data_IF_487456146022
#
_entry.id   IF_487456146022
#
_cell.length_a   1.000
_cell.length_b   1.000
_cell.length_c   1.000
_cell.angle_alpha   90.00
_cell.angle_beta   90.00
_cell.angle_gamma   90.00
#
_symmetry.space_group_name_H-M   'P 1'
#
loop_
_entity.id
_entity.type
_entity.pdbx_description
1 polymer ?
#
# COMPACT_ATOMS: atom_id res chain seq x y z
N UNK A 1 -13.87 22.28 33.74
CA UNK A 1 -14.16 20.25 33.11
C UNK A 1 -15.64 19.50 33.63
N UNK A 2 -16.37 20.48 33.96
CA UNK A 2 -17.70 20.00 34.01
C UNK A 2 -18.47 19.69 32.52
N UNK A 3 -18.26 20.64 32.29
CA UNK A 3 -18.96 20.69 29.94
C UNK A 3 -18.40 19.61 29.68
N UNK A 4 -17.35 19.55 29.83
CA UNK A 4 -16.43 18.32 29.02
C UNK A 4 -17.08 16.98 29.29
N UNK A 5 -16.88 16.86 30.39
CA UNK A 5 -17.64 15.29 30.86
C UNK A 5 -18.87 15.09 30.38
N UNK A 6 -19.48 15.97 30.47
CA UNK A 6 -21.18 16.15 30.33
C UNK A 6 -21.31 16.03 29.11
N UNK A 7 -20.29 16.76 28.09
CA UNK A 7 -20.61 16.32 26.81
C UNK A 7 -20.11 14.99 26.05
N UNK A 8 -18.90 14.39 27.04
CA UNK A 8 -18.52 13.11 26.61
C UNK A 8 -19.54 12.35 27.15
N UNK A 9 -20.41 12.18 28.15
CA UNK A 9 -21.58 11.55 28.54
C UNK A 9 -22.71 11.60 27.55
N UNK A 10 -23.07 12.54 27.30
CA UNK A 10 -24.11 12.85 26.01
C UNK A 10 -24.16 12.29 24.57
N UNK A 11 -22.46 11.96 24.75
CA UNK A 11 -21.89 11.40 23.27
C UNK A 11 -22.71 10.45 23.18
N UNK A 12 -23.43 9.77 21.60
CA UNK A 12 -24.01 8.22 21.79
C UNK A 12 -22.96 7.42 21.80
N UNK A 13 -23.22 5.82 21.69
CA UNK A 13 -22.25 4.83 21.84
C UNK A 13 -21.38 5.00 20.52
N UNK A 14 -21.45 5.53 19.50
CA UNK A 14 -20.60 5.49 18.53
C UNK A 14 -19.54 6.60 18.85
N UNK A 15 -19.64 7.65 19.80
CA UNK A 15 -18.75 8.57 19.70
C UNK A 15 -17.71 7.65 21.26
N UNK A 16 -18.13 6.30 21.92
CA UNK A 16 -17.21 6.06 22.98
C UNK A 16 -16.69 4.66 22.56
N UNK A 17 -15.68 5.07 21.12
CA UNK A 17 -15.15 3.91 20.67
C UNK A 17 -13.54 4.59 21.40
N UNK A 18 -13.51 3.96 22.30
CA UNK A 18 -12.13 4.14 22.87
C UNK A 18 -10.95 3.07 22.71
N UNK A 19 -10.89 1.87 22.03
CA UNK A 19 -10.18 1.08 21.60
C UNK A 19 -9.28 1.23 20.40
N UNK A 20 -8.57 1.17 20.05
CA UNK A 20 -7.98 1.50 18.71
C UNK A 20 -8.68 0.21 17.79
N UNK A 21 -9.15 -1.28 18.37
CA UNK A 21 -9.90 -2.01 17.81
C UNK A 21 -11.38 -1.84 17.27
N UNK A 22 -11.98 -1.14 18.09
CA UNK A 22 -13.76 -0.34 17.55
C UNK A 22 -13.58 0.99 16.80
N UNK A 23 -12.23 1.38 16.36
CA UNK A 23 -12.01 2.76 15.66
C UNK A 23 -11.64 2.20 14.31
N UNK A 24 -11.01 0.82 14.37
CA UNK A 24 -10.48 0.38 13.17
C UNK A 24 -11.24 -0.52 12.51
N UNK A 25 -12.35 -1.31 13.31
CA UNK A 25 -13.05 -2.47 12.15
C UNK A 25 -14.09 -1.94 11.52
N UNK A 26 -14.62 -0.45 12.02
CA UNK A 26 -15.72 0.38 10.87
C UNK A 26 -14.86 0.74 9.82
N UNK A 27 -13.62 1.02 9.91
CA UNK A 27 -13.31 1.69 8.79
C UNK A 27 -12.38 0.58 7.61
N UNK A 28 -12.42 -0.78 8.01
CA UNK A 28 -12.26 -1.96 7.52
C UNK A 28 -13.36 -2.81 6.99
N UNK A 29 -14.39 -2.65 7.29
CA UNK A 29 -15.74 -2.81 7.06
C UNK A 29 -16.56 -2.47 6.20
N UNK A 30 -16.70 -1.04 6.65
CA UNK A 30 -17.27 -0.24 5.82
C UNK A 30 -16.56 0.94 4.87
N UNK A 31 -17.18 0.97 4.01
CA UNK A 31 -16.52 2.59 3.46
C UNK A 31 -17.03 3.69 3.08
N UNK A 32 -18.13 4.07 3.80
CA UNK A 32 -18.37 5.61 4.50
C UNK A 32 -18.08 6.22 5.62
N UNK A 33 -16.77 5.22 6.50
CA UNK A 33 -16.21 5.76 7.68
C UNK A 33 -15.23 6.31 7.70
N UNK A 34 -15.29 7.46 8.27
CA UNK A 34 -14.09 8.32 8.32
C UNK A 34 -13.77 8.92 9.99
N UNK A 35 -12.12 8.04 10.39
CA UNK A 35 -11.59 8.42 12.08
C UNK A 35 -10.91 9.13 11.69
N UNK A 36 -11.31 10.25 13.35
CA UNK A 36 -9.80 11.52 13.31
C UNK A 36 -8.88 11.03 14.30
N UNK A 37 -7.75 10.62 13.95
CA UNK A 37 -7.04 10.42 14.89
C UNK A 37 -5.57 11.14 14.93
N UNK A 38 -4.95 11.29 16.33
CA UNK A 38 -3.00 11.80 16.27
C UNK A 38 -2.77 10.91 15.29
N UNK A 39 -2.02 11.52 14.07
CA UNK A 39 -1.34 11.03 13.11
C UNK A 39 -0.38 9.98 13.68
N UNK A 40 0.10 10.11 14.78
CA UNK A 40 1.24 8.95 15.27
C UNK A 40 0.44 7.74 15.48
N UNK A 41 -0.73 7.53 15.94
CA UNK A 41 -1.55 6.32 16.32
C UNK A 41 -1.99 5.97 14.56
N UNK A 42 -2.68 7.31 14.05
CA UNK A 42 -2.93 6.86 12.92
C UNK A 42 -1.98 5.93 11.53
N UNK A 43 -0.63 6.51 11.72
CA UNK A 43 0.28 6.31 10.68
C UNK A 43 0.80 4.69 11.64
N UNK A 44 0.92 4.10 12.86
CA UNK A 44 1.12 2.50 13.75
C UNK A 44 -0.17 2.05 13.08
N UNK A 45 -1.35 2.40 12.92
CA UNK A 45 -2.38 1.72 12.27
C UNK A 45 -2.23 0.94 10.86
N UNK A 46 -2.51 2.35 9.89
CA UNK A 46 -1.57 2.38 8.66
C UNK A 46 -0.34 1.32 8.31
N UNK A 47 0.19 1.59 8.83
CA UNK A 47 1.40 0.20 9.38
C UNK A 47 1.42 -1.31 9.34
N UNK A 48 0.68 -1.06 10.50
CA UNK A 48 0.14 -2.66 11.20
C UNK A 48 -0.88 -3.00 9.73
N UNK A 49 -1.77 -2.61 9.58
CA UNK A 49 -3.09 -3.01 8.70
C UNK A 49 -2.85 -3.32 7.27
N UNK A 50 -2.01 -2.47 6.84
CA UNK A 50 -0.84 -2.19 5.44
C UNK A 50 0.19 -3.23 4.78
N UNK A 51 0.92 -3.52 6.24
CA UNK A 51 1.73 -4.28 6.28
C UNK A 51 1.48 -6.21 6.25
N UNK A 52 0.93 -6.35 6.42
CA UNK A 52 0.49 -7.83 6.13
C UNK A 52 -0.59 -8.10 5.06
N UNK A 53 -0.81 -7.15 4.24
CA UNK A 53 -1.62 -7.70 2.67
C UNK A 53 -0.79 -6.35 1.89
N UNK A 54 -0.55 -6.83 0.84
CA UNK A 54 0.01 -6.25 -0.31
C UNK A 54 -1.00 -5.38 -0.62
N UNK A 55 -2.60 -4.85 -0.22
CA UNK A 55 -3.30 -4.33 -0.90
C UNK A 55 -3.73 -2.99 1.02
N UNK A 56 -3.03 -1.82 0.18
CA UNK A 56 -3.47 -0.80 1.17
C UNK A 56 -4.89 -0.14 1.39
N UNK A 57 -5.27 -1.18 2.77
CA UNK A 57 -6.34 -1.11 2.67
C UNK A 57 -6.89 0.00 4.19
N UNK A 58 -6.26 0.76 4.56
CA UNK A 58 -6.16 1.74 4.97
C UNK A 58 -5.40 2.98 4.58
N UNK A 59 -5.97 4.29 4.36
CA UNK A 59 -5.33 5.21 3.61
C UNK A 59 -5.58 6.77 4.58
N UNK A 60 -4.50 7.01 4.82
CA UNK A 60 -4.27 9.18 5.23
C UNK A 60 -5.36 9.97 4.15
N UNK A 61 -6.66 10.06 4.46
CA UNK A 61 -6.81 10.91 3.87
C UNK A 61 -6.85 12.59 3.84
N UNK A 62 -5.95 13.36 4.93
CA UNK A 62 -5.81 14.46 5.26
C UNK A 62 -5.27 14.91 6.55
N UNK A 63 -4.02 15.09 6.73
CA UNK A 63 -3.21 15.47 7.85
C UNK A 63 -2.96 17.04 8.15
N UNK A 64 -3.97 17.30 8.93
CA UNK A 64 -3.91 18.91 9.76
C UNK A 64 -2.96 18.83 11.00
N UNK A 65 -1.77 19.42 10.93
CA UNK A 65 -0.59 19.27 11.84
C UNK A 65 -1.53 20.26 12.83
N UNK A 66 -2.00 19.73 13.95
CA UNK A 66 -2.36 20.21 15.05
C UNK A 66 -1.30 20.34 16.10
N UNK A 67 -0.74 22.07 16.56
CA UNK A 67 0.26 22.52 16.33
C UNK A 67 0.94 21.90 18.44
N UNK A 68 -0.48 21.06 19.03
CA UNK A 68 -0.19 21.31 20.69
C UNK A 68 0.91 19.88 20.32
N UNK A 69 2.15 20.28 20.96
CA UNK A 69 3.10 19.34 21.47
C UNK A 69 2.54 18.46 22.31
N UNK A 70 3.11 16.99 22.20
CA UNK A 70 2.74 15.96 23.49
C UNK A 70 4.18 16.35 24.29
N UNK A 71 3.46 16.21 25.84
CA UNK A 71 4.13 16.04 27.21
C UNK A 71 4.15 15.38 27.80
N UNK A 72 5.52 14.52 28.55
CA UNK A 72 5.25 14.07 29.65
C UNK A 72 4.55 14.64 31.06
N UNK A 73 3.55 13.96 31.53
CA UNK A 73 2.95 14.57 32.92
C UNK A 73 3.95 14.33 34.01
N UNK A 74 4.41 14.44 34.52
CA UNK A 74 5.07 14.26 36.07
C UNK A 74 4.29 15.25 36.66
N UNK A 75 4.46 14.37 38.19
CA UNK A 75 3.90 15.32 39.36
C UNK A 75 4.28 16.05 39.96
N UNK A 76 3.61 17.39 40.30
CA UNK A 76 4.29 18.30 40.12
C UNK A 76 5.48 18.77 41.44
N UNK A 77 5.34 18.03 42.24
CA UNK A 77 6.46 17.72 43.54
C UNK A 77 7.78 16.61 43.46
N UNK A 78 7.53 16.01 42.21
CA UNK A 78 8.89 15.07 42.08
C UNK A 78 9.75 15.40 41.91
N UNK A 79 11.04 14.98 42.51
CA UNK A 79 12.23 14.83 42.63
C UNK A 79 12.83 15.24 41.28
N UNK A 80 12.05 14.27 39.88
CA UNK A 80 12.73 13.68 38.87
C UNK A 80 12.30 15.31 37.61
N UNK A 81 12.32 16.04 37.90
CA UNK A 81 11.38 17.08 37.35
C UNK A 81 12.44 17.59 36.38
N UNK A 82 13.27 17.95 37.08
CA UNK A 82 14.72 18.54 36.17
C UNK A 82 15.87 17.38 35.26
N UNK A 83 15.34 16.66 35.90
CA UNK A 83 16.38 15.09 35.42
C UNK A 83 15.33 14.62 33.72
N UNK A 84 14.16 14.43 33.95
CA UNK A 84 12.94 14.14 32.93
C UNK A 84 13.19 15.30 31.77
N UNK A 85 13.39 16.93 32.15
CA UNK A 85 13.45 17.83 31.55
C UNK A 85 15.00 17.68 30.60
N UNK A 86 16.01 17.23 30.92
CA UNK A 86 17.67 17.31 31.02
C UNK A 86 17.56 16.39 29.65
N UNK A 87 16.62 15.23 29.72
CA UNK A 87 17.04 13.84 29.48
C UNK A 87 16.21 13.95 28.32
N UNK A 88 14.89 14.95 27.88
CA UNK A 88 14.15 15.11 27.43
C UNK A 88 14.55 15.70 26.25
N UNK A 89 15.45 17.41 26.19
CA UNK A 89 15.88 18.17 25.36
C UNK A 89 16.90 17.51 25.19
N UNK A 90 17.99 16.47 25.48
CA UNK A 90 19.02 15.81 25.18
C UNK A 90 18.57 14.54 23.89
N UNK A 91 17.36 14.46 23.89
CA UNK A 91 16.72 13.59 23.05
C UNK A 91 16.26 13.84 21.99
N UNK A 92 16.00 15.09 22.17
CA UNK A 92 15.02 15.74 20.83
C UNK A 92 16.38 16.46 20.18
N UNK A 93 17.65 17.14 20.92
CA UNK A 93 18.75 17.33 20.32
C UNK A 93 19.60 16.77 19.58
N UNK A 94 19.51 15.39 20.13
CA UNK A 94 20.71 13.99 19.46
C UNK A 94 19.80 13.47 18.21
N UNK A 95 18.82 13.74 17.74
CA UNK A 95 17.61 13.41 16.58
C UNK A 95 17.31 12.55 16.84
N UNK A 96 17.09 11.63 18.11
CA UNK A 96 16.74 10.43 18.47
C UNK A 96 15.15 10.03 18.44
N UNK A 97 14.94 11.25 18.43
CA UNK A 97 13.02 11.89 17.96
C UNK A 97 12.81 11.30 16.71
N UNK A 98 13.79 11.46 15.68
CA UNK A 98 13.30 11.49 14.37
C UNK A 98 14.13 9.72 14.53
N UNK A 99 14.84 9.29 14.85
CA UNK A 99 15.22 7.63 14.52
C UNK A 99 14.31 6.74 14.97
N UNK A 100 13.41 5.53 13.96
CA UNK A 100 12.22 4.81 14.07
C UNK A 100 11.05 5.45 13.48
N UNK A 101 11.06 6.43 12.82
CA UNK A 101 9.77 7.39 12.28
C UNK A 101 9.77 6.70 10.32
N UNK A 102 9.86 5.93 10.38
CA UNK A 102 9.73 4.72 9.36
C UNK A 102 8.75 5.82 8.67
N UNK A 103 8.76 6.58 7.60
CA UNK A 103 7.74 7.21 6.33
C UNK A 103 7.51 6.07 5.60
N UNK A 104 6.65 5.23 6.21
CA UNK A 104 5.73 4.36 4.97
C UNK A 104 4.81 5.32 4.43
N UNK A 105 5.60 5.71 3.13
CA UNK A 105 4.35 6.47 2.39
C UNK A 105 3.52 5.62 1.14
N UNK A 106 3.89 4.32 1.32
CA UNK A 106 3.25 3.52 0.08
C UNK A 106 1.55 3.85 0.06
N UNK A 107 1.21 4.18 0.79
CA UNK A 107 -0.35 4.22 1.18
C UNK A 107 -0.73 5.47 1.14
N UNK A 108 -0.07 6.74 0.91
CA UNK A 108 -0.48 8.00 1.25
C UNK A 108 -1.55 8.08 -0.20
N UNK A 109 -2.09 9.10 0.05
CA UNK A 109 -3.42 9.68 -0.69
C UNK A 109 -2.45 10.60 -0.72
N UNK A 110 -2.42 11.06 -2.57
CA UNK A 110 -1.27 12.78 -3.00
C UNK A 110 -2.52 13.37 -3.45
N UNK A 111 -3.26 14.28 -3.02
CA UNK A 111 -4.08 15.53 -3.16
C UNK A 111 -3.58 16.60 -4.50
N UNK A 112 -3.97 16.57 -5.16
CA UNK A 112 -3.53 18.03 -6.30
C UNK A 112 -4.36 19.36 -5.15
N UNK A 113 -3.95 20.27 -6.29
CA UNK A 113 -4.34 22.14 -5.40
C UNK A 113 -6.35 22.04 -5.62
N UNK A 114 -6.51 21.05 -6.16
CA UNK A 114 -8.23 20.99 -6.21
C UNK A 114 -9.07 20.27 -5.03
N UNK A 115 -7.71 19.67 -4.01
CA UNK A 115 -8.52 18.85 -3.09
C UNK A 115 -8.63 16.90 -3.42
N UNK A 116 -8.36 16.73 -4.63
CA UNK A 116 -8.89 15.39 -5.62
C UNK A 116 -7.72 14.98 -5.72
N UNK A 117 -7.69 13.45 -4.92
CA UNK A 117 -7.06 12.39 -5.04
C UNK A 117 -6.06 12.30 -5.98
N UNK A 118 -5.09 12.23 -6.14
CA UNK A 118 -4.46 12.02 -7.34
C UNK A 118 -4.28 10.74 -7.29
N UNK A 119 -4.73 9.60 -7.23
CA UNK A 119 -4.84 7.86 -7.63
C UNK A 119 -3.73 8.41 -9.04
N UNK A 120 -2.55 7.81 -8.97
CA UNK A 120 -2.18 7.75 -9.50
C UNK A 120 -1.90 6.45 -10.71
N UNK A 121 -3.01 6.71 -11.60
CA UNK A 121 -3.62 5.71 -12.39
C UNK A 121 -2.23 5.64 -12.96
N UNK A 122 -1.39 5.14 -12.49
CA UNK A 122 0.24 4.48 -13.66
C UNK A 122 -0.41 3.53 -14.37
N UNK A 123 -0.94 4.12 -15.77
CA UNK A 123 -1.35 3.31 -16.55
C UNK A 123 0.41 2.75 -16.90
N UNK A 124 1.44 2.13 -15.95
CA UNK A 124 1.78 1.38 -16.19
C UNK A 124 1.40 -0.35 -16.88
N UNK A 125 1.65 -0.35 -17.96
CA UNK A 125 1.51 -1.83 -18.81
C UNK A 125 1.66 -2.90 -18.25
N UNK A 126 0.77 -3.40 -17.05
CA UNK A 126 0.81 -4.90 -16.06
C UNK A 126 1.00 -5.75 -17.26
N UNK A 127 1.86 -7.14 -16.47
CA UNK A 127 2.52 -8.13 -17.13
C UNK A 127 1.05 -9.13 -17.38
N UNK A 128 0.34 -8.97 -16.92
CA UNK A 128 -1.32 -9.96 -16.78
C UNK A 128 -1.60 -8.88 -18.16
N UNK A 129 -1.23 -8.37 -18.83
CA UNK A 129 -2.24 -7.54 -20.05
C UNK A 129 -1.56 -8.33 -20.80
N UNK A 130 -0.48 -8.72 -20.84
CA UNK A 130 0.47 -9.78 -22.32
C UNK A 130 0.61 -11.35 -21.53
N UNK A 131 -0.29 -11.53 -20.99
CA UNK A 131 -0.59 -12.93 -20.34
C UNK A 131 -0.92 -13.68 -21.81
N UNK A 132 -2.40 -13.13 -22.59
CA UNK A 132 -2.76 -13.76 -23.31
C UNK A 132 -1.92 -13.90 -24.78
N UNK A 133 -0.82 -12.91 -25.08
CA UNK A 133 0.20 -12.49 -25.91
C UNK A 133 1.14 -13.87 -25.73
N UNK A 134 1.82 -14.15 -24.15
CA UNK A 134 2.60 -15.19 -23.65
C UNK A 134 2.24 -16.54 -23.92
N UNK A 135 0.83 -16.75 -23.98
CA UNK A 135 0.18 -18.34 -23.89
C UNK A 135 0.02 -18.23 -25.21
N UNK A 136 0.02 -17.66 -26.38
CA UNK A 136 -0.16 -17.90 -27.96
C UNK A 136 1.04 -18.24 -27.99
N UNK A 137 2.33 -17.58 -27.35
CA UNK A 137 3.54 -17.91 -28.04
C UNK A 137 4.11 -18.99 -27.77
N UNK A 138 3.67 -19.37 -25.69
CA UNK A 138 3.63 -20.51 -25.27
C UNK A 138 3.36 -21.74 -26.61
N UNK A 139 1.75 -21.75 -26.72
CA UNK A 139 1.39 -22.22 -27.36
C UNK A 139 1.70 -23.43 -28.70
N UNK A 140 2.25 -21.91 -29.34
CA UNK A 140 2.73 -22.18 -30.96
C UNK A 140 4.27 -22.95 -30.16
N UNK A 141 4.94 -22.46 -29.69
CA UNK A 141 6.57 -22.82 -29.75
C UNK A 141 5.93 -24.67 -29.28
N UNK A 142 5.27 -25.07 -28.10
CA UNK A 142 4.66 -26.24 -27.61
C UNK A 142 4.63 -26.81 -29.31
N UNK A 143 4.23 -26.59 -30.22
CA UNK A 143 3.16 -27.01 -31.55
C UNK A 143 4.52 -26.86 -32.40
N UNK A 144 5.04 -26.02 -32.12
CA UNK A 144 6.43 -26.33 -33.79
C UNK A 144 7.91 -27.42 -32.81
N UNK A 145 7.63 -27.68 -31.42
CA UNK A 145 8.50 -28.66 -31.05
C UNK A 145 7.82 -29.99 -31.02
N UNK A 146 6.48 -30.22 -31.18
CA UNK A 146 5.64 -31.34 -31.12
C UNK A 146 5.77 -32.05 -32.68
N UNK A 147 5.91 -30.95 -34.03
CA UNK A 147 5.66 -31.07 -35.30
C UNK A 147 7.62 -31.51 -35.58
N UNK A 148 8.54 -31.01 -35.00
CA UNK A 148 9.85 -31.32 -34.72
C UNK A 148 10.32 -33.11 -34.60
N UNK A 149 9.66 -32.75 -33.01
CA UNK A 149 9.53 -34.31 -33.10
C UNK A 149 8.84 -35.53 -33.74
N UNK A 150 8.16 -35.09 -34.46
CA UNK A 150 6.95 -35.76 -35.36
C UNK A 150 8.22 -36.01 -36.49
N UNK A 151 9.02 -35.58 -36.69
CA UNK A 151 9.65 -35.09 -38.22
C UNK A 151 10.93 -36.24 -37.97
N UNK A 152 11.58 -35.50 -36.56
CA UNK A 152 12.60 -36.00 -35.98
C UNK A 152 12.64 -37.83 -35.90
N UNK A 153 11.34 -38.43 -35.11
CA UNK A 153 11.42 -39.69 -34.46
C UNK A 153 10.27 -40.49 -35.34
N UNK A 154 9.42 -39.82 -35.97
CA UNK A 154 8.53 -40.80 -36.26
C UNK A 154 8.43 -40.48 -38.27
N UNK A 155 9.30 -40.00 -38.49
CA UNK A 155 9.51 -40.42 -40.02
C UNK A 155 11.24 -39.96 -40.36
N UNK A 156 12.08 -40.50 -39.34
CA UNK A 156 13.43 -40.65 -40.04
C UNK A 156 13.61 -40.73 -41.72
N UNK A 157 13.92 -40.07 -42.41
CA UNK A 157 14.47 -40.12 -43.62
C UNK A 157 13.27 -40.68 -44.58
N UNK A 158 12.62 -39.34 -45.31
CA UNK A 158 12.87 -39.53 -46.67
C UNK A 158 14.20 -38.86 -47.61
N UNK A 159 15.25 -39.08 -47.97
CA UNK A 159 15.71 -38.42 -48.76
C UNK A 159 15.66 -36.97 -49.83
N UNK A 160 16.37 -35.99 -49.86
CA UNK A 160 15.95 -34.92 -50.84
C UNK A 160 15.50 -35.32 -51.71
N UNK A 161 13.94 -35.09 -52.08
CA UNK A 161 13.75 -34.76 -53.81
C UNK A 161 13.44 -33.59 -53.77
N UNK A 162 14.69 -32.65 -54.28
CA UNK A 162 14.52 -32.02 -55.20
C UNK A 162 13.45 -31.52 -55.95
N UNK A 163 12.59 -31.16 -56.06
CA UNK A 163 11.66 -30.61 -57.01
C UNK A 163 11.24 -28.88 -57.12
N UNK A 164 11.76 -28.65 -57.83
CA UNK A 164 11.52 -27.05 -58.21
C UNK A 164 10.33 -26.87 -57.85
N UNK A 165 9.90 -25.85 -56.71
CA UNK A 165 8.53 -24.79 -56.32
C UNK A 165 9.00 -23.53 -57.32
N UNK A 166 8.97 -23.89 -58.02
CA UNK A 166 9.03 -22.18 -58.83
C UNK A 166 7.68 -21.14 -57.78
N UNK A 167 7.72 -19.90 -57.57
CA UNK A 167 7.30 -19.08 -56.53
C UNK A 167 6.64 -18.16 -57.86
N UNK A 168 5.54 -18.58 -58.24
CA UNK A 168 4.26 -17.46 -59.13
C UNK A 168 4.34 -16.94 -57.43
N UNK A 169 5.32 -15.67 -57.57
CA UNK A 169 4.99 -14.28 -56.86
C UNK A 169 3.63 -13.71 -57.68
N UNK A 170 2.47 -13.82 -56.94
CA UNK A 170 0.92 -13.14 -57.20
C UNK A 170 0.82 -12.07 -55.77
N UNK A 171 1.37 -10.88 -56.73
CA UNK A 171 1.31 -9.27 -55.65
C UNK A 171 0.58 -8.69 -56.96
N UNK A 172 -0.94 -8.78 -57.04
CA UNK A 172 -1.55 -7.47 -57.85
C UNK A 172 -1.22 -7.69 -59.59
#
# INVERSE_FOLDING_TARGET
MKIVADRIEKCSSDCKKFSVQELVSPLLDNKDYVSILPVRIGSSLMQRYNSERVKCRLALAYEKTSWLPMFFAVQKNSPYNEEINRESLWFSDTGLSEYGKSKNRQCQLKYNSKGISTKRIGNRIKLEQFHLPFLILFGGYILAFMQFFREKFICPHRPLAIKNFVYVVSTI
#
